data_IF_093936182693
#
_entry.id   IF_093936182693
#
_cell.length_a   1.000
_cell.length_b   1.000
_cell.length_c   1.000
_cell.angle_alpha   90.00
_cell.angle_beta   90.00
_cell.angle_gamma   90.00
#
_symmetry.space_group_name_H-M   'P 1'
#
loop_
_entity.id
_entity.type
_entity.pdbx_description
1 polymer ?
2 non-polymer ?
3 non-polymer ?
4 non-polymer ?
5 water ?
#
# COMPACT_ATOMS: atom_id res chain seq x y z
N UNK A 1 20.51 2.35 -5.63
CA UNK A 1 19.22 2.95 -6.06
C UNK A 1 18.24 3.13 -4.90
N UNK A 2 17.67 4.31 -4.92
CA UNK A 2 17.09 4.85 -3.78
C UNK A 2 15.61 5.01 -3.91
N UNK A 3 14.98 4.55 -4.98
CA UNK A 3 13.52 4.49 -5.09
C UNK A 3 12.98 3.14 -5.57
N UNK A 4 12.02 2.61 -4.86
CA UNK A 4 11.18 1.49 -5.31
C UNK A 4 9.83 2.07 -5.67
N UNK A 5 9.25 1.66 -6.82
CA UNK A 5 7.96 2.20 -7.16
C UNK A 5 7.19 1.29 -8.10
N UNK A 6 5.92 1.64 -8.27
CA UNK A 6 5.03 1.02 -9.21
C UNK A 6 5.15 1.56 -10.59
N UNK A 7 5.94 2.60 -10.80
CA UNK A 7 5.87 3.49 -11.94
C UNK A 7 4.67 4.40 -11.76
N UNK A 8 4.77 5.54 -12.44
CA UNK A 8 3.66 6.52 -12.31
C UNK A 8 2.57 6.44 -13.40
N UNK A 9 2.48 5.37 -14.17
CA UNK A 9 1.51 5.26 -15.25
C UNK A 9 0.15 4.83 -14.63
N UNK A 10 -0.85 4.52 -15.46
CA UNK A 10 -2.13 4.08 -14.92
C UNK A 10 -2.50 2.64 -15.34
N UNK A 11 -1.48 1.88 -15.72
CA UNK A 11 -1.69 0.48 -16.09
C UNK A 11 -2.03 -0.36 -14.85
N UNK A 12 -3.13 -1.18 -14.94
CA UNK A 12 -3.61 -1.74 -13.68
C UNK A 12 -2.63 -2.73 -13.15
N UNK A 13 -2.44 -2.70 -11.88
CA UNK A 13 -1.41 -3.48 -11.21
C UNK A 13 -1.89 -4.09 -9.94
N UNK A 14 -3.15 -3.96 -9.53
CA UNK A 14 -3.55 -4.20 -8.19
C UNK A 14 -4.98 -4.74 -8.14
N UNK A 15 -5.29 -5.42 -7.01
CA UNK A 15 -6.61 -5.97 -6.75
C UNK A 15 -7.31 -5.22 -5.65
N UNK A 16 -8.44 -4.63 -5.96
CA UNK A 16 -9.37 -4.11 -4.92
C UNK A 16 -10.47 -5.13 -4.70
N UNK A 17 -11.11 -5.49 -5.76
CA UNK A 17 -12.17 -6.51 -5.75
C UNK A 17 -11.69 -7.75 -6.53
N UNK A 18 -11.31 -7.55 -7.76
CA UNK A 18 -10.83 -8.63 -8.65
C UNK A 18 -9.42 -8.27 -9.17
N UNK A 19 -8.76 -9.28 -9.76
CA UNK A 19 -7.37 -9.12 -10.06
C UNK A 19 -7.15 -8.01 -11.10
N UNK A 20 -6.15 -7.17 -10.85
CA UNK A 20 -5.79 -6.12 -11.84
C UNK A 20 -6.99 -5.24 -12.23
N UNK A 21 -7.79 -4.93 -11.19
CA UNK A 21 -8.89 -3.97 -11.38
C UNK A 21 -8.53 -2.57 -11.07
N UNK A 22 -7.33 -2.31 -10.62
CA UNK A 22 -6.99 -1.00 -10.08
C UNK A 22 -5.54 -0.66 -10.27
N UNK A 23 -5.18 0.60 -10.17
CA UNK A 23 -3.82 1.09 -10.18
C UNK A 23 -3.46 1.61 -8.84
N UNK A 24 -2.53 0.95 -8.16
CA UNK A 24 -1.87 1.49 -6.99
C UNK A 24 -0.68 2.27 -7.43
N UNK A 25 -0.63 3.56 -7.11
CA UNK A 25 0.54 4.35 -7.40
C UNK A 25 1.30 4.46 -6.08
N UNK A 26 2.50 3.89 -6.02
CA UNK A 26 3.29 3.86 -4.77
C UNK A 26 4.70 4.08 -5.06
N UNK A 27 5.30 5.06 -4.35
CA UNK A 27 6.70 5.33 -4.44
C UNK A 27 7.33 5.37 -3.06
N UNK A 28 8.40 4.63 -2.89
CA UNK A 28 9.18 4.55 -1.62
C UNK A 28 10.53 5.05 -1.91
N UNK A 29 10.95 6.20 -1.32
CA UNK A 29 12.20 6.77 -1.49
C UNK A 29 13.03 6.67 -0.22
N UNK A 30 14.19 6.09 -0.29
CA UNK A 30 15.05 5.94 0.89
C UNK A 30 15.72 7.23 1.22
N UNK A 31 15.61 7.58 2.51
CA UNK A 31 16.10 8.78 3.06
C UNK A 31 16.86 8.41 4.40
N UNK A 32 18.00 7.72 4.32
CA UNK A 32 18.63 7.25 5.51
C UNK A 32 17.80 6.27 6.30
N UNK A 33 17.57 6.62 7.55
CA UNK A 33 16.84 5.80 8.50
C UNK A 33 15.33 5.75 8.24
N UNK A 34 14.82 6.55 7.29
CA UNK A 34 13.40 6.54 6.95
C UNK A 34 13.19 6.32 5.42
N UNK A 35 12.09 5.76 5.08
CA UNK A 35 11.54 5.85 3.74
C UNK A 35 10.53 6.97 3.76
N UNK A 36 10.54 7.80 2.70
CA UNK A 36 9.49 8.76 2.35
C UNK A 36 8.59 8.09 1.34
N UNK A 37 7.37 7.87 1.70
CA UNK A 37 6.41 7.22 0.88
C UNK A 37 5.31 8.11 0.34
N UNK A 38 4.74 7.71 -0.80
CA UNK A 38 3.66 8.51 -1.44
C UNK A 38 2.74 7.50 -2.11
N UNK A 39 1.47 7.53 -1.81
CA UNK A 39 0.56 6.50 -2.28
C UNK A 39 -0.75 7.09 -2.76
N UNK A 40 -1.43 6.37 -3.63
CA UNK A 40 -2.81 6.65 -4.06
C UNK A 40 -3.27 5.43 -4.81
N UNK A 41 -4.60 5.37 -4.98
CA UNK A 41 -5.25 4.17 -5.53
C UNK A 41 -6.42 4.61 -6.38
N UNK A 42 -6.57 3.96 -7.51
CA UNK A 42 -7.61 4.24 -8.51
C UNK A 42 -8.23 2.93 -8.94
N UNK A 43 -9.54 2.82 -8.97
CA UNK A 43 -10.21 1.67 -9.53
C UNK A 43 -10.45 1.87 -10.99
N UNK A 44 -9.97 0.99 -11.84
CA UNK A 44 -10.06 1.14 -13.29
C UNK A 44 -11.25 0.35 -13.84
N UNK A 45 -11.53 -0.81 -13.30
CA UNK A 45 -12.64 -1.69 -13.67
C UNK A 45 -13.26 -2.29 -12.44
N UNK A 46 -14.32 -3.05 -12.63
CA UNK A 46 -14.93 -3.81 -11.54
C UNK A 46 -15.79 -2.96 -10.61
N UNK A 47 -16.17 -3.52 -9.48
CA UNK A 47 -17.15 -2.92 -8.65
C UNK A 47 -16.70 -1.52 -8.15
N UNK A 48 -15.43 -1.38 -7.78
CA UNK A 48 -15.00 -0.10 -7.23
C UNK A 48 -14.92 0.96 -8.31
N UNK A 49 -14.96 0.60 -9.57
CA UNK A 49 -15.02 1.58 -10.65
C UNK A 49 -16.36 2.27 -10.70
N UNK A 50 -17.44 1.69 -10.24
CA UNK A 50 -18.74 2.30 -10.20
C UNK A 50 -19.45 1.69 -8.98
N UNK A 51 -19.18 2.29 -7.87
CA UNK A 51 -19.64 1.69 -6.56
C UNK A 51 -21.15 1.69 -6.48
N UNK A 52 -21.70 0.72 -5.73
CA UNK A 52 -23.12 0.66 -5.44
C UNK A 52 -23.35 0.92 -3.96
N UNK A 53 -24.63 0.95 -3.58
CA UNK A 53 -24.99 1.16 -2.16
C UNK A 53 -24.54 0.01 -1.26
N UNK A 54 -24.31 -1.18 -1.83
CA UNK A 54 -23.81 -2.34 -1.10
C UNK A 54 -22.31 -2.62 -1.20
N UNK A 55 -21.53 -1.92 -2.04
CA UNK A 55 -20.10 -2.09 -2.07
C UNK A 55 -19.48 -1.92 -0.67
N UNK A 56 -18.47 -2.77 -0.37
CA UNK A 56 -17.82 -2.78 0.95
C UNK A 56 -16.98 -1.52 1.15
N UNK A 57 -17.33 -0.77 2.21
CA UNK A 57 -16.61 0.49 2.39
C UNK A 57 -15.32 0.27 3.20
N UNK A 58 -14.52 -0.71 2.75
CA UNK A 58 -13.30 -1.12 3.43
C UNK A 58 -12.46 -1.97 2.46
N UNK A 59 -11.37 -1.43 1.94
CA UNK A 59 -10.55 -2.10 0.95
C UNK A 59 -9.17 -2.16 1.54
N UNK A 60 -8.56 -3.34 1.54
CA UNK A 60 -7.19 -3.49 2.05
C UNK A 60 -6.26 -3.92 0.91
N UNK A 61 -5.22 -3.20 0.69
CA UNK A 61 -4.18 -3.50 -0.29
C UNK A 61 -2.95 -3.99 0.48
N UNK A 62 -2.57 -5.24 0.30
CA UNK A 62 -1.48 -5.84 1.07
C UNK A 62 -0.21 -6.03 0.25
N UNK A 63 0.89 -5.45 0.70
CA UNK A 63 2.21 -5.76 0.14
C UNK A 63 2.96 -6.61 1.16
N UNK A 64 3.25 -7.83 0.80
CA UNK A 64 3.93 -8.78 1.66
C UNK A 64 5.32 -8.93 1.09
N UNK A 65 6.36 -8.98 1.92
CA UNK A 65 7.75 -9.08 1.46
C UNK A 65 8.46 -10.22 2.10
N UNK A 66 9.37 -10.82 1.39
CA UNK A 66 10.24 -11.85 1.94
C UNK A 66 11.41 -11.24 2.68
N UNK A 67 12.27 -12.09 3.21
CA UNK A 67 13.40 -11.66 4.05
C UNK A 67 14.39 -10.81 3.25
N UNK A 68 14.38 -10.89 1.91
CA UNK A 68 15.21 -10.02 1.07
C UNK A 68 14.53 -8.68 0.75
N UNK A 69 13.37 -8.47 1.26
CA UNK A 69 12.64 -7.28 0.90
C UNK A 69 11.96 -7.33 -0.44
N UNK A 70 11.77 -8.53 -1.01
CA UNK A 70 11.21 -8.71 -2.33
C UNK A 70 9.74 -9.05 -2.16
N UNK A 71 8.90 -8.41 -2.97
CA UNK A 71 7.46 -8.62 -2.97
C UNK A 71 7.11 -10.05 -3.21
N UNK A 72 6.20 -10.58 -2.40
CA UNK A 72 5.70 -11.95 -2.56
C UNK A 72 4.50 -11.95 -3.52
N UNK A 73 4.34 -13.02 -4.26
CA UNK A 73 3.31 -13.08 -5.32
C UNK A 73 1.91 -13.13 -4.77
N UNK A 74 1.71 -13.42 -3.52
CA UNK A 74 0.39 -13.41 -2.93
C UNK A 74 -0.07 -12.02 -2.55
N UNK A 75 0.73 -10.99 -2.79
CA UNK A 75 0.36 -9.57 -2.52
C UNK A 75 -0.79 -9.12 -3.45
N UNK A 76 -1.44 -8.06 -2.99
CA UNK A 76 -2.47 -7.40 -3.81
C UNK A 76 -1.91 -6.76 -5.03
N UNK A 77 -0.70 -6.25 -4.95
CA UNK A 77 0.09 -5.61 -6.03
C UNK A 77 0.80 -6.66 -6.85
N UNK A 78 0.68 -6.63 -8.14
CA UNK A 78 1.41 -7.49 -9.02
C UNK A 78 2.90 -7.14 -9.06
N UNK A 79 3.72 -8.20 -8.99
CA UNK A 79 5.19 -8.05 -9.06
C UNK A 79 5.73 -7.52 -10.39
N UNK A 80 4.93 -7.64 -11.44
CA UNK A 80 5.42 -7.27 -12.76
C UNK A 80 5.80 -5.83 -12.88
N UNK A 81 5.06 -5.10 -11.97
CA UNK A 81 4.75 -3.68 -11.90
C UNK A 81 5.52 -3.02 -10.73
N UNK A 82 6.56 -3.65 -10.14
CA UNK A 82 7.12 -3.16 -8.86
C UNK A 82 8.59 -3.38 -8.85
N UNK A 83 9.41 -2.35 -8.89
CA UNK A 83 10.86 -2.54 -8.88
C UNK A 83 11.56 -1.20 -8.61
N UNK A 84 12.88 -1.25 -8.55
CA UNK A 84 13.68 -0.06 -8.47
C UNK A 84 13.41 0.82 -9.66
N UNK A 85 13.41 2.14 -9.47
CA UNK A 85 13.17 3.16 -10.54
C UNK A 85 14.35 3.14 -11.57
N UNK A 86 13.98 3.39 -12.83
CA UNK A 86 14.88 3.69 -13.94
C UNK A 86 14.05 4.60 -14.87
N UNK A 87 14.42 5.87 -14.96
CA UNK A 87 13.65 6.89 -15.70
C UNK A 87 12.19 6.93 -15.19
N UNK A 88 11.16 6.83 -16.05
CA UNK A 88 9.76 6.68 -15.59
C UNK A 88 9.30 5.22 -15.55
N UNK A 89 10.23 4.28 -15.77
CA UNK A 89 9.95 2.83 -15.67
C UNK A 89 10.75 2.16 -14.51
N UNK A 90 11.11 0.89 -14.69
CA UNK A 90 11.83 0.14 -13.67
C UNK A 90 13.07 -0.51 -14.26
N UNK A 91 13.98 -0.95 -13.40
CA UNK A 91 15.18 -1.72 -13.80
C UNK A 91 14.78 -3.07 -14.41
N UNK A 92 15.66 -3.65 -15.23
CA UNK A 92 15.35 -4.91 -15.93
C UNK A 92 15.50 -6.16 -15.04
N UNK A 93 16.58 -6.22 -14.22
CA UNK A 93 16.76 -7.27 -13.18
C UNK A 93 15.50 -7.39 -12.28
N UNK A 94 14.88 -8.58 -12.23
CA UNK A 94 13.60 -8.75 -11.51
C UNK A 94 13.80 -8.80 -9.99
N UNK A 95 14.88 -9.40 -9.52
CA UNK A 95 15.00 -9.82 -8.10
C UNK A 95 16.12 -9.12 -7.33
N UNK A 96 15.81 -7.91 -6.87
CA UNK A 96 16.77 -7.02 -6.26
C UNK A 96 16.51 -6.87 -4.76
N UNK A 97 17.53 -7.18 -3.92
CA UNK A 97 17.38 -6.99 -2.44
C UNK A 97 16.88 -5.62 -2.14
N UNK A 98 16.03 -5.55 -1.15
CA UNK A 98 15.46 -4.29 -0.74
C UNK A 98 15.23 -4.15 0.77
N UNK A 99 16.06 -4.83 1.55
CA UNK A 99 15.95 -4.77 3.01
C UNK A 99 15.98 -3.32 3.54
N UNK A 100 16.83 -2.45 2.96
CA UNK A 100 16.83 -1.07 3.46
C UNK A 100 15.58 -0.29 3.23
N UNK A 101 14.63 -0.80 2.48
CA UNK A 101 13.30 -0.21 2.31
C UNK A 101 12.26 -0.82 3.20
N UNK A 102 12.63 -1.88 3.95
CA UNK A 102 11.61 -2.59 4.71
C UNK A 102 11.34 -1.89 6.05
N UNK A 103 10.12 -2.01 6.58
CA UNK A 103 9.86 -1.34 7.86
C UNK A 103 10.60 -2.01 9.00
N UNK A 104 11.18 -1.21 9.87
CA UNK A 104 11.98 -1.68 11.00
C UNK A 104 11.18 -2.60 11.91
N UNK A 105 11.76 -3.77 12.18
CA UNK A 105 11.05 -4.78 12.96
C UNK A 105 11.06 -4.50 14.47
N UNK A 106 11.95 -3.64 14.95
CA UNK A 106 11.90 -3.22 16.35
C UNK A 106 10.85 -2.15 16.56
N UNK A 107 10.80 -1.17 15.68
CA UNK A 107 9.78 -0.16 15.73
C UNK A 107 8.39 -0.77 15.48
N UNK A 108 8.36 -1.73 14.53
CA UNK A 108 7.07 -2.24 14.05
C UNK A 108 7.14 -3.76 14.11
N UNK A 109 7.03 -4.36 15.30
CA UNK A 109 7.17 -5.77 15.43
C UNK A 109 5.94 -6.50 14.90
N UNK A 110 6.14 -7.69 14.41
CA UNK A 110 4.99 -8.49 14.07
C UNK A 110 4.15 -8.73 15.31
N UNK A 111 2.87 -9.01 15.12
CA UNK A 111 2.00 -9.37 16.26
C UNK A 111 2.37 -10.72 16.86
N UNK A 112 2.20 -10.84 18.16
CA UNK A 112 2.66 -12.04 18.89
C UNK A 112 1.70 -12.41 20.00
N UNK A 113 1.97 -13.55 20.62
CA UNK A 113 1.30 -13.95 21.88
C UNK A 113 1.78 -13.12 23.06
N UNK A 114 3.01 -12.62 22.97
CA UNK A 114 3.70 -11.88 24.04
C UNK A 114 2.94 -10.72 24.70
N UNK A 115 2.15 -9.97 23.91
CA UNK A 115 1.64 -8.65 24.35
C UNK A 115 0.25 -8.24 23.78
N UNK A 116 -0.63 -9.21 23.48
CA UNK A 116 -1.99 -8.93 22.96
C UNK A 116 -2.07 -7.83 21.88
N UNK A 117 -2.49 -6.61 22.24
CA UNK A 117 -2.61 -5.50 21.30
C UNK A 117 -1.22 -4.96 20.92
N UNK A 118 -1.04 -4.64 19.65
CA UNK A 118 0.25 -4.19 19.25
C UNK A 118 0.23 -2.67 19.44
N UNK A 119 1.43 -2.18 19.39
CA UNK A 119 1.67 -0.76 19.51
C UNK A 119 0.96 0.03 18.43
N UNK A 120 0.28 1.10 18.78
CA UNK A 120 -0.37 1.92 17.78
C UNK A 120 0.61 2.55 16.78
N UNK A 121 1.88 2.68 17.20
CA UNK A 121 2.85 3.30 16.28
C UNK A 121 3.06 2.52 15.05
N UNK A 122 2.64 1.25 14.99
CA UNK A 122 2.69 0.42 13.79
C UNK A 122 1.77 0.87 12.72
N UNK A 123 0.89 1.85 12.99
CA UNK A 123 -0.02 2.34 12.02
C UNK A 123 0.09 3.86 11.85
N UNK A 124 -0.29 4.32 10.70
CA UNK A 124 -0.54 5.74 10.37
C UNK A 124 -1.99 5.80 9.97
N UNK A 125 -2.76 6.73 10.50
CA UNK A 125 -4.17 6.89 10.10
C UNK A 125 -4.39 8.35 9.76
N UNK A 126 -5.00 8.60 8.63
CA UNK A 126 -5.37 9.98 8.24
C UNK A 126 -6.50 9.93 7.27
N UNK A 127 -6.86 11.03 6.68
CA UNK A 127 -7.88 11.11 5.61
C UNK A 127 -7.25 11.43 4.30
N UNK A 128 -7.74 10.80 3.25
CA UNK A 128 -7.60 11.22 1.87
C UNK A 128 -9.01 11.48 1.34
N UNK A 129 -9.13 11.91 0.08
CA UNK A 129 -10.41 12.43 -0.39
C UNK A 129 -10.79 11.83 -1.72
N UNK A 130 -11.98 11.25 -1.76
CA UNK A 130 -12.48 10.57 -2.92
C UNK A 130 -12.81 11.55 -4.02
N UNK A 131 -12.29 11.35 -5.24
CA UNK A 131 -12.49 12.23 -6.29
C UNK A 131 -11.83 13.59 -6.13
N UNK A 132 -10.94 13.70 -5.14
CA UNK A 132 -10.39 15.01 -4.75
C UNK A 132 -11.48 15.98 -4.43
N UNK A 133 -12.55 15.54 -3.79
CA UNK A 133 -13.66 16.39 -3.33
C UNK A 133 -13.57 16.49 -1.82
N UNK A 134 -13.59 17.73 -1.33
CA UNK A 134 -13.26 17.97 0.09
C UNK A 134 -14.30 17.48 1.02
N UNK A 135 -15.50 17.27 0.58
CA UNK A 135 -16.59 16.72 1.35
C UNK A 135 -16.65 15.18 1.33
N UNK A 136 -15.64 14.52 0.75
CA UNK A 136 -15.66 13.05 0.62
C UNK A 136 -14.43 12.40 1.22
N UNK A 137 -14.29 12.51 2.53
CA UNK A 137 -13.15 11.88 3.21
C UNK A 137 -13.23 10.35 3.14
N UNK A 138 -12.05 9.78 3.05
CA UNK A 138 -11.84 8.33 3.14
C UNK A 138 -10.66 8.15 4.09
N UNK A 139 -10.79 7.28 5.09
CA UNK A 139 -9.74 7.09 6.06
C UNK A 139 -8.72 6.16 5.47
N UNK A 140 -7.44 6.54 5.40
CA UNK A 140 -6.35 5.66 5.02
C UNK A 140 -5.64 5.20 6.29
N UNK A 141 -5.47 3.87 6.42
CA UNK A 141 -4.69 3.26 7.48
C UNK A 141 -3.51 2.56 6.85
N UNK A 142 -2.30 2.96 7.18
CA UNK A 142 -1.09 2.28 6.70
C UNK A 142 -0.57 1.49 7.85
N UNK A 143 -0.31 0.19 7.69
CA UNK A 143 0.19 -0.65 8.75
C UNK A 143 1.48 -1.31 8.36
N UNK A 144 2.42 -1.35 9.28
CA UNK A 144 3.75 -1.89 9.05
C UNK A 144 3.98 -3.17 9.82
N UNK A 145 4.29 -4.24 9.07
CA UNK A 145 4.69 -5.53 9.62
C UNK A 145 3.61 -6.25 10.44
N UNK A 146 2.35 -5.92 10.16
CA UNK A 146 1.28 -6.50 10.90
C UNK A 146 0.67 -7.74 10.25
N UNK A 147 1.15 -8.13 9.09
CA UNK A 147 0.72 -9.38 8.42
C UNK A 147 1.69 -10.53 8.77
N UNK A 148 1.13 -11.73 8.87
CA UNK A 148 1.96 -12.94 9.00
C UNK A 148 1.77 -13.95 7.89
N UNK A 149 0.79 -13.76 7.03
CA UNK A 149 0.43 -14.82 6.13
C UNK A 149 1.47 -15.00 5.04
N UNK A 150 1.48 -16.21 4.49
CA UNK A 150 2.36 -16.60 3.39
C UNK A 150 3.83 -16.54 3.77
N UNK A 151 4.16 -16.67 5.06
CA UNK A 151 5.52 -16.63 5.47
C UNK A 151 6.22 -15.29 5.35
N UNK A 152 5.47 -14.17 5.29
CA UNK A 152 6.11 -12.89 5.04
C UNK A 152 7.05 -12.46 6.16
N UNK A 153 8.16 -11.84 5.83
CA UNK A 153 9.08 -11.25 6.77
C UNK A 153 8.67 -9.84 7.12
N UNK A 154 8.11 -9.11 6.18
CA UNK A 154 7.72 -7.70 6.37
C UNK A 154 6.43 -7.48 5.64
N UNK A 155 5.71 -6.42 5.98
CA UNK A 155 4.54 -6.08 5.25
C UNK A 155 4.26 -4.59 5.31
N UNK A 156 3.62 -4.05 4.26
CA UNK A 156 3.07 -2.70 4.29
C UNK A 156 1.67 -2.87 3.73
N UNK A 157 0.62 -2.47 4.47
CA UNK A 157 -0.75 -2.55 3.96
C UNK A 157 -1.38 -1.18 3.98
N UNK A 158 -2.27 -0.96 3.03
CA UNK A 158 -3.01 0.32 2.88
C UNK A 158 -4.45 -0.03 2.91
N UNK A 159 -5.18 0.35 3.96
CA UNK A 159 -6.62 0.10 4.05
C UNK A 159 -7.36 1.40 3.90
N UNK A 160 -8.41 1.41 3.10
CA UNK A 160 -9.26 2.59 2.92
C UNK A 160 -10.62 2.25 3.44
N UNK A 161 -11.14 3.08 4.34
CA UNK A 161 -12.36 2.84 5.02
C UNK A 161 -13.21 4.09 5.09
N UNK A 162 -14.49 3.97 4.87
CA UNK A 162 -15.34 5.15 4.85
C UNK A 162 -16.73 4.79 5.30
N UNK A 163 -17.53 5.83 5.54
CA UNK A 163 -18.89 5.69 6.03
C UNK A 163 -19.95 6.25 5.09
N UNK A 164 -19.63 7.32 4.39
CA UNK A 164 -20.62 7.97 3.53
C UNK A 164 -20.87 7.10 2.29
N UNK A 165 -22.04 7.34 1.70
CA UNK A 165 -22.48 6.59 0.53
C UNK A 165 -21.87 7.22 -0.72
N UNK A 166 -20.87 6.54 -1.31
CA UNK A 166 -20.24 7.03 -2.55
C UNK A 166 -20.71 6.24 -3.76
N UNK A 167 -21.93 5.71 -3.71
CA UNK A 167 -22.46 4.98 -4.81
C UNK A 167 -22.50 5.82 -6.08
N UNK A 168 -22.30 5.13 -7.20
CA UNK A 168 -22.23 5.67 -8.55
C UNK A 168 -20.88 6.31 -8.88
N UNK A 169 -20.03 6.49 -7.90
CA UNK A 169 -18.72 7.06 -8.14
C UNK A 169 -17.65 6.03 -8.37
N UNK A 170 -16.59 6.45 -9.02
CA UNK A 170 -15.37 5.72 -9.22
C UNK A 170 -14.48 5.87 -8.03
N UNK A 171 -13.96 4.79 -7.42
CA UNK A 171 -13.01 4.95 -6.37
C UNK A 171 -11.71 5.52 -6.92
N UNK A 172 -11.31 6.67 -6.39
CA UNK A 172 -10.07 7.34 -6.77
C UNK A 172 -9.75 8.30 -5.65
N UNK A 173 -8.58 8.31 -5.12
CA UNK A 173 -8.28 9.14 -3.97
C UNK A 173 -7.06 10.04 -4.22
N UNK A 174 -7.03 11.14 -3.48
CA UNK A 174 -5.86 12.02 -3.47
C UNK A 174 -4.63 11.29 -2.94
N UNK A 175 -3.47 11.85 -3.25
CA UNK A 175 -2.18 11.27 -2.83
C UNK A 175 -1.92 11.53 -1.37
N UNK A 176 -1.21 10.58 -0.74
CA UNK A 176 -0.88 10.70 0.68
C UNK A 176 0.61 10.46 0.89
N UNK A 177 1.24 11.33 1.61
CA UNK A 177 2.66 11.26 1.98
C UNK A 177 2.83 10.73 3.36
N UNK A 178 3.83 9.90 3.56
CA UNK A 178 4.09 9.30 4.87
C UNK A 178 5.51 8.92 5.00
N UNK A 179 6.00 8.54 6.16
CA UNK A 179 7.33 7.99 6.30
C UNK A 179 7.31 6.85 7.30
N UNK A 180 8.35 6.06 7.33
CA UNK A 180 8.54 5.00 8.35
C UNK A 180 9.96 4.72 8.49
N UNK A 181 10.34 4.20 9.69
CA UNK A 181 11.65 3.78 10.01
C UNK A 181 12.00 2.48 9.29
N UNK A 182 13.23 2.40 8.79
CA UNK A 182 13.65 1.24 8.02
C UNK A 182 14.48 0.25 8.81
N UNK A 183 14.47 -0.99 8.30
CA UNK A 183 15.36 -2.05 8.74
C UNK A 183 16.74 -1.63 8.19
X LIG B 1 18.52 -2.21 8.59
X LIG B 1 19.44 -2.16 7.44
X LIG B 1 19.72 -3.61 7.20
X LIG B 1 20.25 -4.07 6.18
X LIG B 1 20.64 -1.31 7.84
X LIG B 1 20.24 0.16 8.10
X LIG B 1 19.57 0.79 6.88
X LIG B 1 20.00 0.47 5.75
X LIG B 1 18.63 1.60 7.07
X LIG B 1 19.27 -4.37 8.07
X LIG C 1 -0.13 -11.49 -10.93
X LIG C 1 0.15 -11.68 -9.50
X LIG C 1 1.12 -11.44 -11.61
X LIG C 1 -0.81 -12.62 -11.65
X LIG C 1 -1.00 -10.29 -11.02
X LIG D 1 11.03 -5.89 -5.93
X LIG D 1 10.20 -6.92 -5.38
X LIG D 1 12.11 -5.48 -4.96
X LIG D 1 12.98 -4.68 -5.75
X LIG D 1 11.49 -4.71 -3.78
X LIG D 1 10.33 -5.26 -3.18
#
# INVERSE_FOLDING_TARGET
RRTLWTTPDTSPNCKMSTEKDSKLTLTLTKCGSQVLGNVSLLAVTGEYHQMTATTKKDVKISLLFDENGILLPSSSLSKDYWNYRSDDSIVSQKYNNAVPFMPNLTAYPKPSAQNAKNYSRTKIISNVYLGALTYQPVIITIAFNQETENGCAYSITFTFTWQKDYSAQQFDVTSFTFSYLTQ
GLU N CA C O CB CG CD OE1 OE2 OXT
SO4 S O1 O2 O3 O4
GOL C1 O1 C2 O2 C3 O3
#
